data_IF_781048198797
#
_entry.id   IF_781048198797
#
_cell.length_a   1.000
_cell.length_b   1.000
_cell.length_c   1.000
_cell.angle_alpha   90.00
_cell.angle_beta   90.00
_cell.angle_gamma   90.00
#
_symmetry.space_group_name_H-M   'P 1'
#
loop_
_entity.id
_entity.type
_entity.pdbx_description
1 polymer ?
#
# COMPACT_ATOMS: atom_id res chain seq x y z
N UNK A 1 10.63 17.01 -10.55
CA UNK A 1 9.97 16.08 -10.64
C UNK A 1 9.18 17.03 -10.21
N UNK A 2 7.94 17.89 -11.19
CA UNK A 2 7.14 18.97 -10.86
C UNK A 2 5.62 18.67 -10.02
N UNK A 3 4.77 18.94 -9.20
CA UNK A 3 3.68 18.24 -8.62
C UNK A 3 2.67 18.33 -9.80
N UNK A 4 2.19 17.36 -9.88
CA UNK A 4 0.91 16.86 -10.70
C UNK A 4 -0.40 16.60 -10.14
N UNK A 5 -1.39 18.20 -10.46
CA UNK A 5 -2.57 18.25 -9.81
C UNK A 5 -3.30 16.80 -10.20
N UNK A 6 -3.36 16.31 -11.08
CA UNK A 6 -4.56 15.55 -11.40
C UNK A 6 -3.93 14.20 -10.56
N UNK A 7 -2.33 13.55 -10.68
CA UNK A 7 -2.66 12.71 -9.32
C UNK A 7 -2.84 13.14 -8.08
N UNK A 8 -2.49 14.43 -7.62
CA UNK A 8 -3.18 14.61 -6.35
C UNK A 8 -4.52 14.32 -6.39
N UNK A 9 -5.20 14.86 -7.25
CA UNK A 9 -6.66 14.55 -7.07
C UNK A 9 -7.18 12.94 -7.17
N UNK A 10 -6.51 12.00 -7.62
CA UNK A 10 -6.29 10.21 -7.82
C UNK A 10 -6.07 10.45 -6.35
N UNK A 11 -5.27 10.58 -5.52
CA UNK A 11 -4.80 10.32 -4.77
C UNK A 11 -6.08 10.46 -3.77
N UNK A 12 -6.36 11.81 -3.32
CA UNK A 12 -7.79 12.28 -2.83
C UNK A 12 -8.67 11.30 -2.58
N UNK A 13 -9.17 11.19 -3.87
CA UNK A 13 -10.44 9.84 -4.59
C UNK A 13 -9.75 8.69 -3.74
N UNK A 14 -8.52 8.07 -3.52
CA UNK A 14 -8.08 6.82 -3.25
C UNK A 14 -8.52 6.84 -2.02
N UNK A 15 -7.92 8.19 -1.26
CA UNK A 15 -8.15 8.23 0.36
C UNK A 15 -9.66 8.30 0.77
N UNK A 16 -10.19 8.83 0.27
CA UNK A 16 -11.63 8.43 0.53
C UNK A 16 -12.56 7.10 0.51
N UNK A 17 -12.43 6.39 -0.81
CA UNK A 17 -12.28 5.29 -1.17
C UNK A 17 -11.96 4.31 0.15
N UNK A 18 -10.62 4.58 0.36
CA UNK A 18 -10.04 3.75 1.60
C UNK A 18 -11.29 3.82 2.91
N UNK A 19 -11.59 4.86 3.27
CA UNK A 19 -12.58 5.31 4.42
C UNK A 19 -13.82 5.02 4.08
N UNK A 20 -14.17 4.83 2.85
CA UNK A 20 -15.16 4.17 2.36
C UNK A 20 -15.89 2.85 3.18
N UNK A 21 -14.46 1.57 3.35
CA UNK A 21 -14.28 0.28 3.06
C UNK A 21 -14.50 0.03 4.43
N UNK A 22 -13.66 0.98 4.99
CA UNK A 22 -13.27 0.62 6.54
C UNK A 22 -14.39 1.23 7.51
N UNK A 23 -15.28 2.03 7.11
CA UNK A 23 -16.39 2.56 8.01
C UNK A 23 -17.55 1.98 7.38
N UNK A 24 -17.53 0.78 6.32
CA UNK A 24 -18.55 -0.33 6.02
C UNK A 24 -19.34 -0.55 6.70
N UNK A 25 -21.04 -0.56 7.20
CA UNK A 25 -21.61 -0.59 8.31
C UNK A 25 -21.97 -2.46 8.25
N UNK A 26 -21.32 -3.37 7.08
CA UNK A 26 -21.72 -4.76 6.85
C UNK A 26 -22.76 -5.02 6.04
N UNK A 27 -22.59 -6.18 5.23
CA UNK A 27 -23.86 -6.15 4.55
C UNK A 27 -24.36 -7.98 4.16
N UNK A 28 -25.40 -8.19 3.26
CA UNK A 28 -26.00 -9.58 3.42
C UNK A 28 -26.53 -9.82 2.11
N UNK A 29 -26.86 -10.61 1.86
CA UNK A 29 -27.56 -11.38 0.28
C UNK A 29 -28.84 -11.27 0.68
N UNK A 30 -29.53 -11.03 1.87
CA UNK A 30 -31.07 -11.41 2.13
C UNK A 30 -31.79 -9.57 1.91
N UNK A 31 -31.23 -8.63 1.85
CA UNK A 31 -31.92 -7.48 1.86
C UNK A 31 -31.55 -6.54 1.18
N UNK A 32 -32.38 -5.91 0.45
CA UNK A 32 -31.88 -5.03 -1.00
C UNK A 32 -31.35 -4.29 -0.46
N UNK A 33 -31.37 -3.80 0.89
CA UNK A 33 -30.26 -2.69 1.29
C UNK A 33 -28.90 -3.46 1.36
N UNK A 34 -28.69 -4.78 2.03
CA UNK A 34 -27.46 -5.35 2.25
C UNK A 34 -26.57 -5.87 0.81
N UNK A 35 -27.21 -5.73 -0.02
CA UNK A 35 -26.70 -6.07 -1.72
C UNK A 35 -26.53 -4.96 -1.97
N UNK A 36 -26.77 -3.68 -2.09
CA UNK A 36 -26.64 -2.72 -2.17
C UNK A 36 -25.05 -2.17 -1.44
N UNK A 37 -24.94 -2.01 -0.31
CA UNK A 37 -24.24 -2.01 0.75
C UNK A 37 -22.74 -2.84 0.08
N UNK A 38 -23.20 -4.17 -0.16
CA UNK A 38 -21.80 -5.15 -0.91
C UNK A 38 -21.63 -4.33 -1.99
N UNK A 39 -22.53 -4.33 -2.79
CA UNK A 39 -22.18 -3.70 -4.21
C UNK A 39 -20.82 -2.57 -4.16
N UNK A 40 -21.06 -1.40 -3.08
CA UNK A 40 -20.52 0.04 -2.69
C UNK A 40 -19.85 -0.65 -2.55
N UNK A 41 -19.22 -1.48 -1.43
CA UNK A 41 -17.72 -2.28 -0.97
C UNK A 41 -17.23 -2.36 -1.90
N UNK A 42 -17.79 -3.19 -3.13
CA UNK A 42 -16.32 -3.29 -4.45
C UNK A 42 -16.37 -2.77 -5.22
N UNK A 43 -17.13 -1.68 -5.11
CA UNK A 43 -16.56 -0.55 -6.19
C UNK A 43 -16.03 0.54 -5.34
N UNK A 44 -15.68 0.67 -3.91
CA UNK A 44 -14.63 1.32 -3.03
C UNK A 44 -13.58 0.27 -3.12
N UNK A 45 -13.53 -1.09 -3.39
CA UNK A 45 -12.25 -1.74 -2.96
C UNK A 45 -11.22 -1.74 -4.11
N UNK A 46 -11.62 -0.73 -5.14
CA UNK A 46 -10.63 -0.09 -6.46
C UNK A 46 -9.62 1.01 -5.54
N UNK A 47 -9.65 1.55 -4.08
CA UNK A 47 -8.59 1.99 -3.82
C UNK A 47 -7.50 1.53 -3.55
N UNK A 48 -6.98 0.33 -3.34
CA UNK A 48 -6.16 -0.55 -3.22
C UNK A 48 -4.93 -0.32 -4.44
N UNK A 49 -5.45 -0.86 -5.45
CA UNK A 49 -5.43 -0.75 -6.53
C UNK A 49 -4.82 0.38 -7.46
N UNK A 50 -5.83 1.30 -6.71
CA UNK A 50 -5.85 2.46 -7.43
C UNK A 50 -4.21 3.22 -7.11
N UNK A 51 -3.56 3.09 -5.68
CA UNK A 51 -2.80 3.47 -5.18
C UNK A 51 -1.34 2.70 -5.29
N UNK A 52 -1.53 1.62 -5.69
CA UNK A 52 -0.58 1.17 -6.28
C UNK A 52 -0.02 1.02 -7.78
N UNK A 53 -1.66 2.03 -8.64
CA UNK A 53 -0.89 1.62 -10.01
C UNK A 53 -0.32 3.29 -9.82
N UNK A 54 -0.90 4.38 -9.18
CA UNK A 54 -0.41 5.73 -8.88
C UNK A 54 1.57 5.76 -8.36
N UNK A 55 1.62 4.48 -7.32
CA UNK A 55 2.80 4.93 -6.91
C UNK A 55 3.88 4.16 -8.12
N UNK A 56 3.04 3.10 -8.51
CA UNK A 56 3.92 2.35 -10.11
C UNK A 56 4.58 3.20 -11.18
N UNK A 57 3.42 4.08 -11.33
CA UNK A 57 3.57 5.14 -12.58
C UNK A 57 4.40 6.20 -11.81
N UNK A 58 4.96 6.50 -11.24
CA UNK A 58 5.89 7.76 -10.45
C UNK A 58 7.30 7.07 -10.67
N UNK A 59 7.22 5.77 -9.93
CA UNK A 59 8.49 4.94 -10.05
C UNK A 59 8.97 4.24 -11.64
N UNK A 60 8.22 4.12 -12.08
CA UNK A 60 8.53 4.00 -14.07
C UNK A 60 9.04 4.90 -14.34
N UNK A 61 9.57 6.18 -13.82
CA UNK A 61 9.60 7.36 -14.46
C UNK A 61 11.13 7.50 -13.78
N UNK A 62 11.21 6.96 -12.99
CA UNK A 62 12.67 6.74 -11.71
C UNK A 62 13.78 6.73 -13.20
N UNK A 63 15.55 7.16 -12.94
CA UNK A 63 16.29 5.68 -13.21
C UNK A 63 16.59 5.20 -12.20
N UNK A 64 16.49 4.20 -12.24
CA UNK A 64 17.31 2.81 -11.67
C UNK A 64 17.86 1.73 -11.93
N UNK A 65 18.96 2.58 -12.79
CA UNK A 65 19.75 1.34 -13.29
C UNK A 65 21.01 1.38 -12.89
N UNK A 66 21.37 1.67 -12.23
CA UNK A 66 22.92 1.69 -11.04
C UNK A 66 22.16 1.33 -9.48
N UNK A 67 23.03 0.00 -9.04
CA UNK A 67 22.98 -0.15 -7.63
C UNK A 67 22.19 0.97 -6.45
N UNK A 68 23.57 1.72 -7.02
CA UNK A 68 23.57 2.95 -5.82
C UNK A 68 22.11 4.05 -5.98
N UNK A 69 21.90 4.00 -7.13
CA UNK A 69 20.24 4.95 -7.60
C UNK A 69 19.53 4.07 -6.96
N UNK A 70 19.28 2.74 -6.89
CA UNK A 70 18.19 2.15 -6.29
C UNK A 70 18.54 2.09 -4.63
N UNK A 71 19.72 1.51 -4.26
CA UNK A 71 19.45 1.70 -3.05
C UNK A 71 19.04 3.01 -2.43
N UNK A 72 19.13 4.04 -2.70
CA UNK A 72 18.99 5.61 -2.68
C UNK A 72 17.29 5.94 -2.63
N UNK A 73 16.73 4.71 -3.65
CA UNK A 73 15.67 4.98 -3.59
C UNK A 73 14.80 4.53 -2.32
N UNK A 74 14.87 3.22 -2.36
CA UNK A 74 14.57 2.41 -1.33
C UNK A 74 14.84 2.77 -0.22
N UNK A 75 15.89 3.63 0.79
CA UNK A 75 16.33 4.06 1.62
C UNK A 75 15.38 5.56 1.72
N UNK A 76 14.78 6.09 0.52
CA UNK A 76 14.31 7.25 0.92
C UNK A 76 12.61 6.78 1.31
N UNK A 77 12.34 5.68 0.16
CA UNK A 77 10.79 5.28 0.10
C UNK A 77 10.31 4.36 0.56
N UNK A 78 11.16 3.41 2.16
CA UNK A 78 10.74 2.76 2.68
C UNK A 78 10.27 3.65 3.83
N UNK A 79 11.39 4.25 4.58
CA UNK A 79 10.96 4.99 5.94
C UNK A 79 9.55 5.77 5.76
N UNK A 80 9.48 6.33 4.14
CA UNK A 80 8.39 7.35 4.03
C UNK A 80 7.07 6.40 4.30
N UNK A 81 6.74 5.37 4.18
CA UNK A 81 5.45 4.33 4.26
C UNK A 81 6.18 3.98 5.57
N UNK A 82 7.01 3.45 6.16
CA UNK A 82 6.78 2.26 6.91
C UNK A 82 7.00 3.07 8.41
N UNK A 83 7.37 4.48 8.77
CA UNK A 83 7.52 5.01 9.76
C UNK A 83 6.35 5.79 10.38
N UNK A 84 5.51 6.30 9.47
CA UNK A 84 3.91 6.01 10.11
C UNK A 84 2.91 5.08 10.34
N UNK A 85 3.58 3.99 9.82
CA UNK A 85 2.69 3.05 10.22
C UNK A 85 3.44 2.34 11.49
N UNK A 86 4.23 2.38 12.01
CA UNK A 86 5.29 2.33 13.41
C UNK A 86 4.79 3.20 14.57
N UNK A 87 4.58 4.45 13.71
CA UNK A 87 4.01 5.58 14.94
C UNK A 87 2.71 5.51 15.40
N UNK A 88 1.92 5.11 14.10
CA UNK A 88 0.59 4.76 14.48
C UNK A 88 0.35 3.25 15.18
N UNK A 89 0.97 2.87 15.18
CA UNK A 89 0.92 1.07 15.90
C UNK A 89 1.76 1.25 17.55
N UNK A 90 1.98 2.19 18.06
CA UNK A 90 2.18 2.21 18.91
C UNK A 90 1.11 2.52 20.43
N UNK A 91 0.16 3.11 20.05
CA UNK A 91 -0.58 3.06 21.21
C UNK A 91 -1.51 1.65 21.37
N UNK A 92 -1.70 0.81 19.63
CA UNK A 92 -2.21 -0.77 20.52
C UNK A 92 -0.83 -0.94 21.01
N UNK A 93 0.30 -1.42 20.73
CA UNK A 93 1.36 -1.97 21.16
C UNK A 93 1.41 -2.04 22.57
N UNK A 94 1.18 -0.74 23.05
CA UNK A 94 1.05 -0.39 24.70
C UNK A 94 -0.31 -0.84 25.12
N UNK A 95 -1.31 -0.64 24.39
CA UNK A 95 -2.73 -1.60 25.35
C UNK A 95 -2.39 -3.01 25.05
N UNK A 96 -1.73 -3.75 24.29
CA UNK A 96 -1.37 -5.32 24.36
C UNK A 96 -0.66 -5.92 25.09
N UNK A 97 0.48 -4.81 24.61
CA UNK A 97 1.44 -5.51 26.37
C UNK A 97 0.44 -5.44 27.66
N UNK A 98 0.22 -4.45 27.89
CA UNK A 98 -0.57 -3.82 28.82
C UNK A 98 -1.82 -4.98 29.48
N UNK A 99 -2.43 -5.77 28.03
CA UNK A 99 -3.28 -6.67 28.59
C UNK A 99 -2.64 -7.72 28.43
N UNK A 100 -1.25 -7.98 28.66
CA UNK A 100 -0.83 -9.17 28.75
C UNK A 100 0.00 -9.78 27.14
N UNK A 101 -0.45 -9.31 26.55
CA UNK A 101 0.65 -9.46 25.59
C UNK A 101 1.68 -10.01 25.43
N UNK A 102 2.37 -11.07 24.58
CA UNK A 102 4.02 -10.87 24.86
C UNK A 102 4.65 -9.60 23.84
N UNK A 103 6.06 -9.45 24.40
CA UNK A 103 6.75 -8.66 23.63
C UNK A 103 7.03 -9.34 22.01
N UNK A 104 7.17 -10.58 22.18
CA UNK A 104 7.88 -11.34 20.62
C UNK A 104 6.19 -10.92 19.99
N UNK A 105 4.95 -11.42 20.10
CA UNK A 105 3.88 -11.05 19.41
C UNK A 105 3.63 -9.42 18.83
N UNK A 106 4.37 -8.86 19.90
CA UNK A 106 3.69 -7.39 19.58
C UNK A 106 4.93 -6.98 18.37
N UNK A 107 6.36 -7.57 18.54
CA UNK A 107 7.17 -7.26 17.55
C UNK A 107 6.84 -7.73 16.20
N UNK A 108 6.17 -9.09 16.32
CA UNK A 108 5.76 -9.61 15.02
C UNK A 108 4.62 -8.85 14.57
N UNK A 109 3.49 -8.28 15.20
CA UNK A 109 2.82 -7.32 14.75
C UNK A 109 3.35 -5.95 14.00
N UNK A 110 4.46 -5.65 14.62
CA UNK A 110 4.88 -4.28 14.31
C UNK A 110 5.71 -4.60 12.97
N UNK A 111 6.34 -5.97 12.55
CA UNK A 111 7.39 -6.16 11.83
C UNK A 111 6.24 -6.59 10.33
N UNK A 112 5.11 -7.68 10.72
CA UNK A 112 4.08 -7.60 9.66
C UNK A 112 3.25 -6.46 9.05
N UNK A 113 3.57 -5.54 9.84
CA UNK A 113 2.38 -4.05 9.26
C UNK A 113 0.79 -4.50 9.98
N UNK A 114 0.60 -5.48 10.81
CA UNK A 114 -0.42 -6.19 11.10
C UNK A 114 -1.05 -5.82 12.14
N UNK A 115 -1.24 -4.70 13.20
CA UNK A 115 -1.87 -3.36 13.82
C UNK A 115 -2.74 -3.38 13.51
N UNK A 116 -3.40 -3.20 12.14
CA UNK A 116 -4.90 -2.85 11.55
C UNK A 116 -5.37 -3.53 10.43
N UNK A 117 -6.11 -3.31 10.26
CA UNK A 117 -6.47 -4.18 8.91
C UNK A 117 -5.82 -3.18 7.87
N UNK A 118 -6.05 -2.03 7.37
CA UNK A 118 -5.52 -1.66 6.06
C UNK A 118 -3.73 -1.62 6.13
N UNK A 119 -2.64 -1.74 6.99
CA UNK A 119 -1.53 -1.80 7.35
C UNK A 119 -0.93 -2.74 6.49
N UNK A 120 -1.72 -4.07 5.84
CA UNK A 120 -1.16 -5.31 5.13
C UNK A 120 -0.52 -4.14 3.91
N UNK A 121 -1.32 -3.58 3.26
CA UNK A 121 -0.66 -2.42 2.10
C UNK A 121 0.41 -1.62 2.76
N UNK A 122 0.91 -1.52 3.52
CA UNK A 122 2.01 -0.88 3.78
C UNK A 122 3.23 -1.86 3.44
N UNK A 123 3.16 -3.48 3.62
CA UNK A 123 3.83 -4.55 3.54
C UNK A 123 3.68 -4.62 2.07
N UNK A 124 2.98 -5.03 1.45
CA UNK A 124 2.67 -5.23 0.19
C UNK A 124 3.52 -3.87 -0.53
N UNK A 125 3.48 -2.75 -0.45
CA UNK A 125 4.05 -1.59 -1.27
C UNK A 125 5.48 -1.46 -0.51
N UNK A 126 5.99 -1.90 0.19
CA UNK A 126 7.54 -2.39 0.41
C UNK A 126 7.75 -3.40 -0.42
N UNK A 127 6.82 -4.66 -0.48
CA UNK A 127 7.49 -5.47 -1.62
C UNK A 127 7.47 -5.32 -2.95
N UNK A 128 6.78 -4.45 -3.31
CA UNK A 128 6.61 -4.10 -4.66
C UNK A 128 7.65 -3.19 -4.82
N UNK A 129 8.32 -2.20 -3.91
CA UNK A 129 9.59 -1.50 -4.19
C UNK A 129 10.61 -2.15 -4.04
N UNK A 130 10.44 -3.62 -3.68
CA UNK A 130 12.03 -3.89 -3.90
C UNK A 130 12.15 -4.90 -5.23
N UNK A 131 10.40 -4.97 -5.50
CA UNK A 131 10.44 -5.91 -6.82
C UNK A 131 10.66 -5.00 -8.25
N UNK A 132 11.20 -4.12 -7.81
CA UNK A 132 10.97 -2.99 -8.92
C UNK A 132 12.04 -3.06 -9.92
N UNK A 133 12.91 -3.37 -9.41
CA UNK A 133 13.95 -3.46 -10.35
C UNK A 133 14.11 -4.74 -11.23
N UNK A 134 13.21 -5.72 -10.41
CA UNK A 134 13.38 -7.27 -11.42
C UNK A 134 12.12 -6.66 -12.47
N UNK A 135 11.03 -5.76 -12.26
CA UNK A 135 10.06 -5.32 -13.27
C UNK A 135 10.49 -4.58 -14.43
N UNK A 136 11.53 -3.97 -14.11
CA UNK A 136 12.21 -3.10 -15.22
C UNK A 136 12.99 -3.98 -15.51
N UNK A 137 13.68 -4.74 -15.56
CA UNK A 137 15.09 -6.06 -15.90
C UNK A 137 13.85 -6.84 -16.85
N UNK A 138 12.46 -7.38 -16.61
CA UNK A 138 11.63 -8.07 -17.57
C UNK A 138 11.19 -7.10 -18.25
N UNK A 139 10.68 -5.89 -18.18
CA UNK A 139 9.86 -5.45 -19.14
C UNK A 139 10.99 -4.74 -20.15
N UNK A 140 12.32 -4.64 -20.01
CA UNK A 140 13.25 -4.46 -21.47
C UNK A 140 13.95 -5.63 -21.82
N UNK A 141 13.34 -6.60 -21.12
CA UNK A 141 14.03 -7.97 -21.60
C UNK A 141 13.56 -8.54 -22.51
N UNK A 142 11.47 -8.28 -22.29
CA UNK A 142 10.27 -8.71 -23.24
C UNK A 142 10.56 -7.53 -24.27
N UNK A 143 10.80 -6.19 -24.22
CA UNK A 143 10.44 -5.24 -25.15
C UNK A 143 11.87 -5.69 -26.56
N UNK A 144 13.28 -6.14 -25.97
CA UNK A 144 14.50 -6.60 -26.76
C UNK A 144 13.79 -7.84 -27.37
N UNK A 145 12.62 -8.81 -27.31
CA UNK A 145 12.69 -9.99 -27.46
C UNK A 145 11.49 -9.68 -28.80
N UNK A 146 10.74 -8.98 -28.69
CA UNK A 146 9.27 -8.11 -29.71
C UNK A 146 10.00 -6.95 -30.93
N UNK A 147 11.21 -6.59 -30.22
CA UNK A 147 11.50 -5.54 -31.22
C UNK A 147 12.78 -5.99 -31.88
N UNK A 148 12.98 -7.31 -31.98
CA UNK A 148 14.33 -7.68 -33.02
C UNK A 148 14.23 -8.89 -34.09
#
# INVERSE_FOLDING_TARGET
MTRDSYFDILRGIAILLVIAIHTYPGGDFETAEGFVNICLRECCNVAVPLFLAISGYFIGKKDLSTRGKYISFLKKQIPRVYFPCILWSIPILVYGIYAGRSIISAAAILFSCSAFAPYYFIALIIQLYILTVFFKFLIISGLRLWGG
#
